data_IF_335669613711
#
_entry.id   IF_335669613711
#
_cell.length_a   1.000
_cell.length_b   1.000
_cell.length_c   1.000
_cell.angle_alpha   90.00
_cell.angle_beta   90.00
_cell.angle_gamma   90.00
#
_symmetry.space_group_name_H-M   'P 1'
#
loop_
_entity.id
_entity.type
_entity.pdbx_description
1 polymer ?
#
# COMPACT_ATOMS: atom_id res chain seq x y z
N UNK A 1 -3.39 6.79 -10.09
CA UNK A 1 -2.98 7.05 -8.49
C UNK A 1 -2.24 6.46 -7.83
N UNK A 2 -1.47 6.68 -7.43
CA UNK A 2 -0.65 6.20 -6.08
C UNK A 2 -0.39 5.77 -4.73
N UNK A 3 -0.70 5.33 -4.31
CA UNK A 3 -0.60 5.05 -2.78
C UNK A 3 0.28 3.93 -1.85
N UNK A 4 0.76 4.78 -0.74
CA UNK A 4 1.26 3.23 -0.05
C UNK A 4 0.46 3.29 1.03
N UNK A 5 0.36 1.66 0.94
CA UNK A 5 -0.17 1.15 1.94
C UNK A 5 0.55 0.42 2.68
N UNK A 6 0.53 0.70 4.55
CA UNK A 6 1.03 0.00 5.41
C UNK A 6 -0.36 -0.71 6.25
N UNK A 7 0.03 -2.49 6.17
CA UNK A 7 -1.45 -3.29 7.23
C UNK A 7 -0.39 -4.05 7.98
N UNK A 8 -0.86 -4.30 9.04
CA UNK A 8 -0.52 -5.08 10.04
C UNK A 8 -1.83 -5.58 10.73
N UNK A 9 -1.21 -6.86 11.37
CA UNK A 9 -2.19 -8.40 11.69
C UNK A 9 -2.17 -7.88 13.13
N UNK A 10 -3.79 -7.41 13.51
CA UNK A 10 -3.83 -7.67 14.56
C UNK A 10 -3.52 -8.80 15.95
N UNK A 11 -2.44 -8.03 17.05
CA UNK A 11 -1.76 -9.42 17.58
C UNK A 11 -3.12 -10.24 18.44
N UNK A 12 -4.08 -9.92 18.84
CA UNK A 12 -5.18 -10.30 19.38
C UNK A 12 -5.85 -11.04 18.45
N UNK A 13 -5.91 -11.05 16.95
CA UNK A 13 -6.22 -12.08 16.53
C UNK A 13 -5.56 -12.90 15.81
N UNK A 14 -4.63 -13.14 16.06
CA UNK A 14 -3.38 -14.09 15.44
C UNK A 14 -4.37 -15.59 15.91
N UNK A 15 -4.42 -16.82 14.84
CA UNK A 15 -4.53 -17.55 14.73
C UNK A 15 -3.98 -18.68 13.96
N UNK A 16 -4.65 -19.97 14.30
CA UNK A 16 -3.76 -21.02 13.01
C UNK A 16 -4.45 -20.75 11.40
N UNK A 17 -5.42 -20.07 11.39
CA UNK A 17 -6.19 -19.29 10.66
C UNK A 17 -6.02 -18.22 9.29
N UNK A 18 -5.66 -16.82 10.93
CA UNK A 18 -5.34 -16.05 9.87
C UNK A 18 -3.57 -16.13 9.03
N UNK A 19 -2.72 -17.45 10.15
CA UNK A 19 -2.01 -17.92 9.78
C UNK A 19 -1.88 -18.24 8.19
N UNK A 20 -2.72 -19.21 7.79
CA UNK A 20 -2.56 -19.38 6.65
C UNK A 20 -3.05 -18.34 5.47
N UNK A 21 -4.12 -17.46 6.03
CA UNK A 21 -4.22 -16.42 5.30
C UNK A 21 -3.26 -15.31 4.97
N UNK A 22 -2.47 -14.97 6.25
CA UNK A 22 -1.09 -14.52 5.65
C UNK A 22 -0.08 -14.62 4.30
N UNK A 23 -0.18 -16.81 4.77
CA UNK A 23 0.84 -17.26 3.95
C UNK A 23 0.15 -17.52 2.19
N UNK A 24 -1.55 -17.05 2.08
CA UNK A 24 -1.60 -16.88 0.86
C UNK A 24 -1.68 -15.27 0.02
N UNK A 25 -1.11 -14.26 0.72
CA UNK A 25 -0.81 -12.86 0.43
C UNK A 25 -0.08 -13.01 -0.77
N UNK A 26 0.79 -13.81 -1.15
CA UNK A 26 1.80 -13.69 -2.21
C UNK A 26 0.61 -14.28 -3.22
N UNK A 27 -0.18 -15.09 -3.17
CA UNK A 27 -0.92 -15.42 -4.59
C UNK A 27 -2.04 -14.76 -4.54
N UNK A 28 -2.87 -13.88 -3.46
CA UNK A 28 -3.34 -12.73 -3.47
C UNK A 28 -2.68 -11.88 -4.39
N UNK A 29 -1.36 -11.52 -3.83
CA UNK A 29 -1.13 -10.61 -5.04
C UNK A 29 -0.41 -10.92 -6.62
N UNK A 30 -0.57 -11.94 -6.63
CA UNK A 30 0.56 -11.80 -7.85
C UNK A 30 -0.35 -11.31 -9.27
N UNK A 31 -1.37 -11.78 -8.70
CA UNK A 31 -1.99 -10.96 -10.64
C UNK A 31 -2.86 -9.61 -10.34
N UNK A 32 -2.30 -8.89 -9.53
CA UNK A 32 -2.46 -7.55 -9.16
C UNK A 32 -0.83 -7.19 -9.85
N UNK A 33 -0.02 -7.83 -8.86
CA UNK A 33 1.15 -7.13 -9.45
C UNK A 33 1.62 -7.55 -10.88
N UNK A 34 0.66 -8.39 -11.70
CA UNK A 34 0.84 -9.11 -12.92
C UNK A 34 0.15 -7.27 -13.98
N UNK A 35 -1.22 -7.26 -13.82
CA UNK A 35 -2.01 -6.37 -13.97
C UNK A 35 -0.82 -4.80 -13.73
N UNK A 36 -0.41 -4.81 -13.04
CA UNK A 36 0.13 -3.05 -12.69
C UNK A 36 -0.39 -2.19 -11.58
N UNK A 37 -1.47 -3.05 -10.92
CA UNK A 37 -2.16 -2.43 -9.83
C UNK A 37 -0.95 -2.37 -8.42
N UNK A 38 -0.50 -3.64 -8.20
CA UNK A 38 0.97 -3.04 -7.26
C UNK A 38 2.02 -3.12 -8.21
N UNK A 39 2.49 -2.18 -7.23
CA UNK A 39 3.78 -2.04 -7.95
C UNK A 39 5.33 -2.23 -6.76
N UNK A 40 4.91 -2.63 -6.03
CA UNK A 40 6.55 -3.25 -5.31
C UNK A 40 5.32 -3.44 -3.35
N UNK A 41 6.05 -4.27 -3.10
CA UNK A 41 5.44 -5.46 -2.04
C UNK A 41 7.00 -5.32 -0.95
N UNK A 42 6.44 -4.91 0.21
CA UNK A 42 7.87 -5.09 1.65
C UNK A 42 7.32 -5.43 3.05
N UNK A 43 8.16 -6.30 3.46
CA UNK A 43 7.90 -6.74 4.51
C UNK A 43 8.26 -5.41 5.55
N UNK A 44 7.61 -5.13 6.70
CA UNK A 44 8.10 -4.51 7.64
C UNK A 44 8.84 -5.15 8.40
N UNK A 45 10.04 -4.46 8.68
CA UNK A 45 10.61 -5.27 9.71
C UNK A 45 10.28 -5.28 11.14
N UNK A 46 10.15 -6.16 11.87
CA UNK A 46 10.02 -6.17 13.08
C UNK A 46 8.52 -6.37 13.30
N UNK A 47 7.53 -5.96 12.20
CA UNK A 47 6.44 -5.72 12.33
C UNK A 47 5.51 -7.02 11.93
N UNK A 48 4.01 -7.46 12.18
CA UNK A 48 3.17 -8.48 11.55
C UNK A 48 2.52 -7.63 9.84
N UNK A 49 3.57 -7.14 9.44
CA UNK A 49 2.71 -6.74 8.43
C UNK A 49 3.77 -6.31 7.15
N UNK A 50 3.02 -5.34 6.50
CA UNK A 50 3.59 -4.72 5.08
C UNK A 50 3.74 -3.40 4.91
N UNK A 51 4.11 -3.33 3.52
CA UNK A 51 4.39 -1.76 3.06
C UNK A 51 3.86 -2.16 1.86
N UNK A 52 2.57 -1.52 1.04
CA UNK A 52 2.64 -2.09 -0.33
C UNK A 52 2.07 -0.99 -1.29
N UNK A 53 2.60 -0.85 -2.15
CA UNK A 53 2.49 0.23 -3.46
C UNK A 53 1.36 0.13 -4.42
N UNK A 54 0.35 0.73 -4.01
CA UNK A 54 -1.00 0.59 -5.29
C UNK A 54 -0.73 1.07 -6.40
N UNK A 55 -0.88 0.62 -7.53
CA UNK A 55 -1.38 1.92 -8.71
C UNK A 55 -2.79 1.91 -8.71
N UNK A 56 -3.96 2.55 -8.59
CA UNK A 56 -5.25 2.40 -9.37
C UNK A 56 -5.43 4.20 -9.78
N UNK A 57 -6.57 3.58 -10.38
CA UNK A 57 -7.90 4.59 -10.96
C UNK A 57 -8.24 5.62 -10.73
N UNK A 58 -8.82 4.63 -9.07
CA UNK A 58 -9.64 5.62 -8.12
C UNK A 58 -9.13 5.25 -6.80
N UNK A 59 -10.17 6.00 -5.22
CA UNK A 59 -9.96 5.45 -4.46
C UNK A 59 -11.11 4.17 -4.06
N UNK A 60 -11.72 4.66 -4.50
CA UNK A 60 -12.92 3.02 -4.50
C UNK A 60 -12.60 1.53 -5.27
N UNK A 61 -11.34 2.03 -6.15
CA UNK A 61 -10.66 0.99 -6.34
C UNK A 61 -9.66 0.10 -5.84
N UNK A 62 -9.02 1.15 -4.91
CA UNK A 62 -8.34 0.90 -3.93
C UNK A 62 -9.05 0.60 -2.20
N UNK A 63 -9.92 0.96 -2.28
CA UNK A 63 -10.88 0.01 -1.50
C UNK A 63 -11.34 -1.26 -1.94
N UNK A 64 -11.69 -1.59 -2.78
CA UNK A 64 -12.39 -2.51 -3.45
C UNK A 64 -10.72 -3.96 -3.38
N UNK A 65 -9.35 -3.35 -3.63
CA UNK A 65 -8.73 -4.60 -3.56
C UNK A 65 -8.32 -4.57 -2.07
N UNK A 66 -8.28 -3.67 -1.52
CA UNK A 66 -8.23 -3.93 0.08
C UNK A 66 -9.16 -5.01 0.93
N UNK A 67 -10.51 -4.59 0.80
CA UNK A 67 -11.39 -5.66 0.74
C UNK A 67 -11.63 -6.62 0.45
N UNK A 68 -10.85 -6.82 -0.68
CA UNK A 68 -10.32 -8.80 -1.35
C UNK A 68 -9.22 -8.88 -0.79
N UNK A 69 -8.51 -8.42 0.07
CA UNK A 69 -7.58 -9.42 0.54
C UNK A 69 -7.26 -10.45 1.82
N UNK A 70 -6.80 -11.14 1.73
CA UNK A 70 -7.06 -12.28 2.78
C UNK A 70 -7.42 -11.90 4.04
N UNK A 71 -6.76 -11.09 4.48
CA UNK A 71 -6.16 -10.16 5.91
C UNK A 71 -6.64 -8.85 6.49
N UNK A 72 -7.79 -8.97 5.07
CA UNK A 72 -8.46 -7.48 5.60
C UNK A 72 -9.29 -7.48 7.01
N UNK A 73 -10.17 -8.35 7.17
CA UNK A 73 -10.79 -8.23 8.53
C UNK A 73 -9.51 -8.63 9.95
N UNK A 74 -9.04 -8.69 9.74
CA UNK A 74 -7.57 -9.01 11.12
C UNK A 74 -6.37 -7.65 11.00
N UNK A 75 -6.75 -6.84 9.96
CA UNK A 75 -5.44 -6.15 9.87
C UNK A 75 -5.80 -4.62 10.10
N UNK A 76 -4.90 -3.49 10.14
CA UNK A 76 -5.06 -2.57 10.16
C UNK A 76 -4.36 -1.78 9.47
N UNK A 77 -5.20 -0.72 8.93
CA UNK A 77 -4.50 -0.42 7.42
C UNK A 77 -4.23 1.55 7.77
N UNK A 78 -3.15 1.69 6.81
CA UNK A 78 -2.55 3.10 7.33
C UNK A 78 -2.29 3.65 5.19
N UNK A 79 -2.96 4.35 4.93
CA UNK A 79 -3.14 4.53 3.58
C UNK A 79 -2.54 6.01 3.21
N UNK A 80 -1.72 6.43 2.43
CA UNK A 80 -0.86 7.36 2.12
C UNK A 80 -1.30 7.84 0.80
N UNK A 81 -1.64 9.09 0.00
CA UNK A 81 -1.56 9.21 -1.46
C UNK A 81 -0.15 9.43 -1.44
N UNK A 82 0.77 9.60 -2.74
CA UNK A 82 1.69 9.34 -3.40
C UNK A 82 1.70 10.57 -4.28
N UNK A 83 2.37 11.47 -4.10
CA UNK A 83 2.80 12.37 -5.60
C UNK A 83 4.11 11.92 -6.67
N UNK A 84 3.89 12.12 -7.73
CA UNK A 84 5.28 11.88 -8.31
C UNK A 84 6.30 13.29 -8.26
N UNK A 85 7.32 12.87 -7.51
CA UNK A 85 8.02 14.63 -7.41
C UNK A 85 8.41 14.93 -8.55
N UNK A 86 8.63 13.96 -9.72
CA UNK A 86 8.94 14.75 -11.12
C UNK A 86 7.79 15.84 -11.65
N UNK A 87 6.84 15.66 -11.42
CA UNK A 87 5.55 16.31 -11.38
C UNK A 87 5.03 17.29 -10.14
N UNK A 88 5.96 17.34 -9.18
CA UNK A 88 5.75 17.96 -8.62
C UNK A 88 5.80 19.35 -8.13
N UNK A 89 4.39 20.64 -8.20
CA UNK A 89 4.57 22.22 -8.47
C UNK A 89 5.18 22.68 -7.71
N UNK A 90 6.50 22.78 -7.58
CA UNK A 90 7.55 23.45 -6.66
C UNK A 90 7.57 24.99 -6.99
N UNK A 91 7.45 25.97 -6.46
CA UNK A 91 7.54 27.31 -6.47
C UNK A 91 9.55 27.31 -6.08
N UNK A 92 10.04 27.78 -6.89
CA UNK A 92 11.19 28.42 -6.65
C UNK A 92 11.41 29.64 -6.83
N UNK A 93 11.63 30.28 -5.31
CA UNK A 93 11.59 31.55 -5.02
C UNK A 93 12.25 31.85 -6.11
N UNK A 94 12.51 32.25 -6.82
CA UNK A 94 13.04 32.88 -7.53
C UNK A 94 14.25 32.47 -8.19
N UNK A 95 14.25 32.03 -8.53
CA UNK A 95 14.59 31.45 -8.66
C UNK A 95 15.49 31.96 -9.43
N UNK A 96 14.90 32.30 -9.03
CA UNK A 96 15.20 32.68 -8.90
C UNK A 96 15.83 33.19 -8.52
N UNK A 97 15.30 33.09 -8.02
CA UNK A 97 15.23 33.33 -7.16
C UNK A 97 15.43 33.43 -6.48
N UNK A 98 15.35 33.11 -6.35
CA UNK A 98 15.07 32.82 -5.67
C UNK A 98 14.97 32.75 -5.31
N UNK A 99 14.73 32.91 -5.10
CA UNK A 99 13.69 32.59 -5.00
C UNK A 99 13.72 32.62 -4.71
N UNK A 100 14.22 32.14 -5.00
CA UNK A 100 13.73 32.55 -4.89
C UNK A 100 13.67 32.06 -5.32
#
# INVERSE_FOLDING_TARGET
>A
MKFLVLWQIELSRLSGEVLKAVMSMPDHAKPLEEKGKILSRYHVVGSHGGAWIYEVDSNEELEMLLVRSPVYNVSTYQVFPLADMSNFPVQTPDAKGSQG
#
